data_IF_992805728822
#
_entry.id   IF_992805728822
#
_cell.length_a   1.000
_cell.length_b   1.000
_cell.length_c   1.000
_cell.angle_alpha   90.00
_cell.angle_beta   90.00
_cell.angle_gamma   90.00
#
_symmetry.space_group_name_H-M   'P 1'
#
loop_
_entity.id
_entity.type
_entity.pdbx_description
1 polymer ?
#
# COMPACT_ATOMS: atom_id res chain seq x y z
N UNK A 1 16.93 -24.98 -4.71
CA UNK A 1 17.56 -26.18 -5.56
C UNK A 1 16.98 -26.21 -6.98
N UNK A 2 17.61 -25.98 -7.89
CA UNK A 2 17.13 -26.87 -9.09
C UNK A 2 17.87 -25.76 -10.24
N UNK A 3 19.12 -26.03 -10.53
CA UNK A 3 19.53 -25.42 -11.91
C UNK A 3 19.77 -26.42 -12.99
N UNK A 4 19.69 -25.85 -14.33
CA UNK A 4 20.69 -26.18 -15.51
C UNK A 4 19.78 -25.54 -16.45
N UNK A 5 19.89 -24.64 -17.78
CA UNK A 5 21.05 -24.60 -18.76
C UNK A 5 20.65 -25.19 -19.87
N UNK A 6 20.06 -24.75 -20.89
CA UNK A 6 20.45 -24.83 -22.34
C UNK A 6 20.36 -23.61 -23.30
N UNK A 7 21.47 -23.74 -24.08
CA UNK A 7 21.80 -22.79 -24.96
C UNK A 7 21.15 -22.62 -25.94
N UNK A 8 20.74 -21.91 -27.01
CA UNK A 8 21.01 -21.89 -28.06
C UNK A 8 20.95 -20.38 -28.82
N UNK A 9 21.84 -20.06 -30.02
CA UNK A 9 22.20 -19.03 -30.43
C UNK A 9 21.59 -18.58 -32.09
N UNK A 10 20.88 -17.92 -32.44
CA UNK A 10 20.73 -17.14 -34.00
C UNK A 10 20.37 -16.19 -34.09
N UNK A 11 21.12 -14.81 -34.05
CA UNK A 11 21.58 -14.31 -35.85
C UNK A 11 20.28 -14.11 -36.47
N UNK A 12 20.37 -12.88 -36.88
CA UNK A 12 19.16 -12.52 -37.76
C UNK A 12 18.94 -10.72 -38.39
N UNK A 13 19.89 -10.56 -38.73
CA UNK A 13 19.40 -9.45 -40.06
C UNK A 13 18.19 -8.13 -40.10
N UNK A 14 19.28 -6.95 -39.52
CA UNK A 14 18.20 -5.97 -39.68
C UNK A 14 17.81 -5.36 -41.12
N UNK A 15 16.74 -5.24 -41.63
CA UNK A 15 16.34 -5.05 -42.87
C UNK A 15 15.27 -3.66 -42.65
N UNK A 16 16.16 -2.63 -43.23
CA UNK A 16 15.79 -1.08 -43.12
C UNK A 16 14.34 -0.78 -43.88
N UNK A 17 13.10 -0.96 -43.84
CA UNK A 17 11.70 -0.63 -44.37
C UNK A 17 11.24 0.75 -43.98
N UNK A 18 11.29 1.78 -45.28
CA UNK A 18 10.34 3.27 -44.91
C UNK A 18 8.97 3.10 -45.10
N UNK A 19 8.32 3.32 -43.09
CA UNK A 19 6.74 2.88 -43.13
C UNK A 19 6.69 4.42 -44.10
N UNK A 20 4.96 4.28 -44.93
CA UNK A 20 4.51 5.41 -45.26
C UNK A 20 3.72 5.94 -44.11
N UNK A 21 3.17 7.58 -44.26
CA UNK A 21 2.48 8.62 -43.28
C UNK A 21 1.09 7.37 -43.07
N UNK A 22 0.59 7.54 -41.62
CA UNK A 22 -0.66 7.19 -41.71
C UNK A 22 -1.47 8.65 -41.39
N UNK A 23 -3.08 8.76 -42.01
CA UNK A 23 -3.63 9.65 -42.13
C UNK A 23 -4.58 9.51 -40.59
N UNK A 24 -4.95 10.53 -40.35
CA UNK A 24 -5.57 10.79 -39.00
C UNK A 24 -6.62 10.19 -38.05
N UNK A 25 -6.40 9.72 -37.23
CA UNK A 25 -7.56 8.77 -36.86
C UNK A 25 -9.17 9.55 -36.06
N UNK A 26 -9.82 8.87 -36.69
CA UNK A 26 -11.35 9.80 -36.29
C UNK A 26 -11.66 9.39 -34.64
N UNK A 27 -12.16 10.90 -34.39
CA UNK A 27 -12.36 10.90 -32.63
C UNK A 27 -13.00 9.72 -32.39
N UNK A 28 -12.74 8.21 -31.32
CA UNK A 28 -13.36 7.31 -30.52
C UNK A 28 -13.49 8.44 -29.29
N UNK A 29 -14.55 9.22 -28.73
CA UNK A 29 -15.28 8.86 -27.66
C UNK A 29 -14.68 8.11 -26.58
N UNK A 30 -13.70 7.65 -25.86
CA UNK A 30 -13.85 7.24 -24.72
C UNK A 30 -14.65 7.34 -23.91
N UNK A 31 -15.90 7.10 -23.63
CA UNK A 31 -16.56 6.99 -22.50
C UNK A 31 -15.86 6.27 -20.98
N UNK A 32 -15.23 6.68 -19.93
CA UNK A 32 -14.89 5.95 -18.57
C UNK A 32 -16.28 5.59 -18.18
N UNK A 33 -16.25 4.67 -17.85
CA UNK A 33 -17.23 4.28 -17.02
C UNK A 33 -17.21 4.30 -15.33
N UNK A 34 -18.04 5.46 -14.85
CA UNK A 34 -17.70 6.40 -13.54
C UNK A 34 -18.65 4.72 -12.54
N UNK A 35 -18.08 4.76 -11.52
CA UNK A 35 -18.72 3.79 -10.95
C UNK A 35 -20.53 4.38 -10.17
N UNK A 36 -21.26 3.56 -10.44
CA UNK A 36 -22.68 3.90 -10.18
C UNK A 36 -22.79 2.89 -8.86
N UNK A 37 -23.14 3.88 -7.62
CA UNK A 37 -23.75 3.17 -6.37
C UNK A 37 -25.36 2.84 -6.61
N UNK A 38 -25.20 1.42 -5.75
CA UNK A 38 -26.52 0.65 -5.77
C UNK A 38 -27.70 1.30 -5.26
N UNK A 39 -28.50 -0.24 -6.31
CA UNK A 39 -29.97 -0.06 -6.34
C UNK A 39 -30.62 -1.21 -6.21
N UNK A 40 -31.17 -1.86 -5.30
CA UNK A 40 -31.99 -2.79 -5.07
C UNK A 40 -32.35 -3.66 -6.21
N UNK A 41 -32.47 -5.15 -6.83
CA UNK A 41 -33.81 -5.47 -6.98
C UNK A 41 -35.06 -5.63 -8.20
N UNK A 42 -34.52 -6.46 -9.17
CA UNK A 42 -34.85 -6.98 -9.89
C UNK A 42 -34.25 -8.45 -10.52
N UNK A 43 -35.05 -9.27 -10.80
CA UNK A 43 -34.70 -10.69 -11.81
C UNK A 43 -33.60 -9.98 -12.77
N UNK A 44 -32.28 -10.85 -12.94
CA UNK A 44 -31.22 -11.11 -13.68
C UNK A 44 -31.29 -12.13 -14.57
N UNK A 45 -31.86 -12.28 -15.74
CA UNK A 45 -31.36 -12.64 -16.53
C UNK A 45 -30.73 -13.10 -17.40
N UNK A 46 -29.34 -13.74 -17.34
CA UNK A 46 -28.38 -14.09 -19.15
C UNK A 46 -27.47 -13.41 -18.88
N UNK A 47 -26.05 -12.90 -18.17
CA UNK A 47 -24.96 -13.18 -19.14
C UNK A 47 -24.38 -11.66 -18.37
N UNK A 48 -24.57 -10.90 -17.64
CA UNK A 48 -24.03 -9.64 -16.77
C UNK A 48 -22.44 -9.82 -16.81
N UNK A 49 -21.88 -9.20 -17.73
CA UNK A 49 -20.27 -9.29 -17.42
C UNK A 49 -20.35 -8.19 -16.11
N UNK A 50 -19.71 -9.18 -15.10
CA UNK A 50 -19.31 -8.81 -14.03
C UNK A 50 -17.71 -7.50 -14.41
N UNK A 51 -18.56 -6.41 -14.59
CA UNK A 51 -17.45 -5.71 -14.92
C UNK A 51 -16.24 -5.24 -14.09
N UNK A 52 -15.14 -5.10 -14.32
CA UNK A 52 -14.05 -5.04 -13.86
C UNK A 52 -13.42 -6.34 -12.84
N UNK A 53 -13.49 -7.30 -13.64
CA UNK A 53 -12.57 -9.04 -13.44
C UNK A 53 -12.35 -9.37 -14.74
N UNK A 54 -11.04 -9.21 -14.59
CA UNK A 54 -9.88 -9.83 -15.49
C UNK A 54 -9.62 -11.17 -15.60
N UNK A 55 -9.61 -12.03 -16.56
CA UNK A 55 -9.50 -13.26 -16.17
C UNK A 55 -8.34 -13.82 -17.69
N UNK A 56 -7.40 -13.95 -17.50
CA UNK A 56 -6.09 -14.05 -17.91
C UNK A 56 -5.44 -15.48 -17.68
N UNK A 57 -6.12 -16.43 -16.43
CA UNK A 57 -5.46 -17.70 -16.11
C UNK A 57 -5.57 -19.10 -16.97
N UNK A 58 -6.74 -19.02 -18.01
CA UNK A 58 -6.78 -19.94 -18.86
C UNK A 58 -7.87 -20.99 -17.98
N UNK A 59 -8.46 -20.75 -16.62
CA UNK A 59 -9.06 -21.26 -15.88
C UNK A 59 -10.57 -20.74 -16.40
N UNK A 60 -11.04 -21.55 -16.73
CA UNK A 60 -12.78 -21.41 -16.94
C UNK A 60 -13.82 -20.93 -15.03
N UNK A 61 -13.72 -19.80 -14.67
CA UNK A 61 -14.31 -18.79 -13.68
C UNK A 61 -15.99 -18.98 -14.04
N UNK A 62 -16.51 -19.44 -13.05
CA UNK A 62 -17.91 -19.70 -13.59
C UNK A 62 -18.55 -18.50 -12.86
N UNK A 63 -19.89 -17.88 -13.31
CA UNK A 63 -20.50 -16.84 -12.45
C UNK A 63 -20.58 -16.08 -10.93
N UNK A 64 -20.62 -17.75 -9.86
CA UNK A 64 -20.24 -17.65 -8.68
C UNK A 64 -18.79 -16.77 -8.35
N UNK A 65 -18.06 -17.38 -8.73
CA UNK A 65 -16.20 -16.77 -8.99
C UNK A 65 -16.51 -15.31 -9.57
N UNK A 66 -16.50 -14.81 -10.70
CA UNK A 66 -16.99 -13.50 -10.85
C UNK A 66 -17.95 -12.99 -10.35
N UNK A 67 -18.95 -12.99 -9.28
CA UNK A 67 -19.32 -12.34 -8.40
C UNK A 67 -18.91 -12.17 -7.37
N UNK A 68 -18.32 -13.46 -6.76
CA UNK A 68 -16.46 -13.00 -5.47
C UNK A 68 -15.92 -12.45 -5.73
N UNK A 69 -15.25 -12.17 -7.48
CA UNK A 69 -13.92 -11.05 -7.57
C UNK A 69 -14.61 -9.62 -7.85
N UNK A 70 -15.85 -9.54 -8.74
CA UNK A 70 -16.33 -8.44 -8.69
C UNK A 70 -17.13 -7.37 -7.35
N UNK A 71 -16.78 -8.29 -6.75
CA UNK A 71 -16.77 -7.40 -4.67
C UNK A 71 -15.47 -6.31 -4.69
N UNK A 72 -14.74 -7.03 -5.17
CA UNK A 72 -13.05 -6.04 -5.07
C UNK A 72 -12.52 -6.75 -4.23
N UNK A 73 -11.05 -6.59 -4.15
CA UNK A 73 -10.18 -6.80 -3.07
C UNK A 73 -10.63 -6.24 -1.47
N UNK A 74 -11.10 -5.29 -1.42
CA UNK A 74 -11.79 -4.71 -0.59
C UNK A 74 -12.70 -4.88 0.54
N UNK A 75 -13.62 -5.94 -0.42
CA UNK A 75 -15.05 -6.53 0.38
C UNK A 75 -14.37 -7.28 1.09
N UNK A 76 -15.42 -6.82 2.37
CA UNK A 76 -14.73 -8.14 3.98
C UNK A 76 -15.92 -8.57 3.97
N UNK A 77 -15.82 -10.09 3.99
CA UNK A 77 -16.92 -11.28 4.41
C UNK A 77 -17.29 -11.03 5.68
N UNK A 78 -18.77 -10.53 6.12
CA UNK A 78 -19.26 -10.75 7.41
C UNK A 78 -18.83 -12.21 8.21
N UNK A 79 -18.11 -11.98 9.29
CA UNK A 79 -17.76 -12.69 9.68
C UNK A 79 -18.28 -12.84 11.25
N UNK A 80 -18.99 -13.83 11.58
CA UNK A 80 -19.60 -13.98 13.45
C UNK A 80 -18.36 -13.19 14.00
N UNK A 81 -18.74 -12.33 14.95
CA UNK A 81 -18.05 -11.48 15.63
C UNK A 81 -17.46 -12.54 16.60
N UNK A 82 -16.26 -12.27 16.89
CA UNK A 82 -15.13 -12.78 17.60
C UNK A 82 -15.13 -11.92 19.04
N UNK A 83 -15.79 -12.82 20.09
CA UNK A 83 -15.41 -12.38 21.78
C UNK A 83 -14.46 -11.63 22.53
N UNK A 84 -13.46 -12.58 21.57
CA UNK A 84 -12.04 -12.26 21.87
C UNK A 84 -11.59 -11.00 21.24
N UNK A 85 -11.73 -10.76 19.80
CA UNK A 85 -11.28 -9.46 19.02
C UNK A 85 -12.17 -8.23 19.34
N UNK A 86 -13.78 -8.27 19.46
CA UNK A 86 -14.28 -7.51 20.04
C UNK A 86 -13.70 -6.92 21.41
N UNK A 87 -13.63 -7.90 22.31
CA UNK A 87 -12.96 -7.38 24.20
C UNK A 87 -11.63 -6.30 23.94
N UNK A 88 -10.70 -7.34 22.97
CA UNK A 88 -9.40 -6.05 22.55
C UNK A 88 -9.78 -4.98 22.00
N UNK A 89 -10.97 -5.13 20.75
CA UNK A 89 -11.30 -3.43 20.56
C UNK A 89 -11.69 -2.65 21.14
N UNK A 90 -12.79 -3.30 22.29
CA UNK A 90 -12.90 -2.41 23.21
C UNK A 90 -12.10 -2.50 24.08
N UNK A 91 -11.02 -3.18 24.65
CA UNK A 91 -9.96 -2.13 25.21
C UNK A 91 -9.41 -1.56 24.69
N UNK A 92 -8.98 -1.16 23.36
CA UNK A 92 -8.17 -0.45 22.34
C UNK A 92 -8.76 1.05 22.04
N UNK A 93 -10.52 1.04 22.55
CA UNK A 93 -11.27 2.13 22.60
C UNK A 93 -11.51 2.69 23.44
N UNK A 94 -11.91 2.07 24.81
CA UNK A 94 -11.61 2.51 25.96
C UNK A 94 -10.72 3.20 26.62
N UNK A 95 -8.87 2.76 26.26
CA UNK A 95 -7.63 3.40 26.21
C UNK A 95 -7.56 4.72 25.85
N UNK A 96 -8.16 4.65 23.93
CA UNK A 96 -8.27 5.88 23.68
C UNK A 96 -9.10 7.08 24.53
N UNK A 97 -10.24 6.77 24.57
CA UNK A 97 -11.26 7.56 25.60
C UNK A 97 -10.54 8.47 26.87
N UNK A 98 -9.71 7.13 27.79
CA UNK A 98 -8.90 7.56 28.78
C UNK A 98 -7.80 8.43 28.27
N UNK A 99 -7.00 8.27 27.54
CA UNK A 99 -6.04 9.31 27.25
C UNK A 99 -6.55 10.53 26.50
N UNK A 100 -7.67 10.34 26.10
CA UNK A 100 -8.51 11.83 25.52
C UNK A 100 -8.78 12.43 26.77
N UNK A 101 -9.09 11.81 27.73
CA UNK A 101 -9.65 12.68 29.36
C UNK A 101 -8.25 13.09 29.75
N UNK A 102 -7.35 11.81 30.39
CA UNK A 102 -6.01 12.63 30.85
C UNK A 102 -5.31 13.49 30.32
N UNK A 103 -5.31 13.41 28.88
CA UNK A 103 -4.79 14.70 28.19
C UNK A 103 -5.08 15.85 28.37
N UNK A 104 -6.81 15.82 28.34
CA UNK A 104 -7.50 17.34 28.22
C UNK A 104 -7.38 17.93 30.34
N UNK A 105 -7.64 16.91 31.00
CA UNK A 105 -7.19 17.14 31.80
C UNK A 105 -5.75 17.63 32.68
N UNK A 106 -4.92 17.68 31.54
CA UNK A 106 -3.15 18.19 31.66
C UNK A 106 -3.52 19.62 31.24
N UNK A 107 -4.03 19.69 29.77
CA UNK A 107 -4.79 20.98 29.34
C UNK A 107 -5.03 21.92 30.05
N UNK A 108 -6.32 21.67 30.68
CA UNK A 108 -6.89 22.51 31.23
C UNK A 108 -6.01 22.68 32.87
N UNK A 109 -4.98 22.00 33.74
CA UNK A 109 -4.50 22.33 34.77
C UNK A 109 -3.11 23.13 34.06
N UNK A 110 -3.19 23.36 33.11
CA UNK A 110 -2.14 24.74 32.61
C UNK A 110 -0.84 23.80 32.42
N UNK A 111 -0.64 22.25 32.46
CA UNK A 111 0.34 21.37 32.05
C UNK A 111 0.47 21.40 30.66
N UNK A 112 1.17 21.71 29.90
CA UNK A 112 1.55 22.00 28.58
C UNK A 112 1.78 20.41 28.02
N UNK A 113 1.14 20.24 26.61
CA UNK A 113 1.23 19.33 26.32
C UNK A 113 2.85 19.29 25.96
N UNK A 114 3.65 18.19 26.53
CA UNK A 114 5.05 17.74 26.47
C UNK A 114 6.21 18.71 27.65
N UNK A 115 5.80 18.82 28.76
CA UNK A 115 6.30 19.13 29.57
C UNK A 115 6.72 17.92 30.26
N UNK A 116 6.67 16.48 29.87
CA UNK A 116 6.81 15.26 29.78
C UNK A 116 8.02 15.36 29.12
N UNK A 117 8.44 16.01 27.91
CA UNK A 117 9.75 16.11 27.27
C UNK A 117 10.89 15.79 27.51
N UNK A 118 11.60 14.46 27.74
CA UNK A 118 13.09 14.88 28.51
C UNK A 118 13.55 16.44 27.95
N UNK A 119 14.73 17.05 28.80
CA UNK A 119 14.79 18.23 28.48
C UNK A 119 15.55 18.08 27.25
N UNK A 120 15.44 19.30 26.20
CA UNK A 120 16.28 19.10 25.25
C UNK A 120 17.71 19.03 25.58
N UNK A 121 18.66 17.81 25.18
CA UNK A 121 19.98 17.39 25.41
C UNK A 121 20.73 18.05 24.10
N UNK A 122 21.08 19.12 24.52
CA UNK A 122 21.92 20.17 23.08
C UNK A 122 21.18 20.44 22.07
N UNK A 123 20.80 21.56 22.49
CA UNK A 123 20.35 22.65 20.81
C UNK A 123 20.73 22.66 19.63
N UNK A 124 22.05 21.31 19.38
CA UNK A 124 22.53 21.24 18.01
C UNK A 124 21.88 21.16 16.78
N UNK A 125 21.42 19.71 17.33
CA UNK A 125 20.65 19.11 16.72
C UNK A 125 19.19 19.43 16.13
N UNK A 126 18.31 19.25 14.80
CA UNK A 126 17.18 19.24 14.51
C UNK A 126 16.88 17.63 15.21
N UNK A 127 15.89 17.76 15.92
CA UNK A 127 14.99 16.62 15.93
C UNK A 127 13.68 16.21 15.56
N UNK A 128 13.08 14.88 15.22
CA UNK A 128 11.96 14.20 14.81
C UNK A 128 10.91 14.51 15.55
N UNK A 129 9.92 14.05 15.99
CA UNK A 129 8.76 13.77 16.53
C UNK A 129 8.89 12.30 16.36
N UNK A 130 8.99 11.41 15.66
CA UNK A 130 9.16 10.19 15.41
C UNK A 130 9.69 9.53 16.99
N UNK A 131 8.72 8.25 16.94
CA UNK A 131 8.70 7.37 18.14
C UNK A 131 7.65 6.41 17.96
N UNK A 132 8.11 5.24 18.67
CA UNK A 132 7.56 3.93 18.77
C UNK A 132 5.85 4.17 19.32
N UNK A 133 4.38 3.41 19.04
CA UNK A 133 3.56 3.80 19.58
C UNK A 133 3.55 3.40 21.18
N UNK A 134 3.06 4.65 22.39
CA UNK A 134 2.90 4.73 23.60
C UNK A 134 2.40 3.45 23.33
N UNK A 135 2.78 3.07 25.00
CA UNK A 135 2.06 1.99 25.75
C UNK A 135 1.43 2.39 26.54
N UNK A 136 1.42 3.43 27.16
CA UNK A 136 0.81 4.25 27.86
C UNK A 136 -0.55 3.90 28.53
N UNK A 137 -0.81 3.81 29.46
CA UNK A 137 -2.22 3.88 29.92
C UNK A 137 -2.52 4.45 31.61
N UNK A 138 -3.31 5.44 31.88
CA UNK A 138 -2.98 6.02 32.90
C UNK A 138 -4.48 5.01 33.75
N UNK A 139 -4.40 3.71 33.96
CA UNK A 139 -5.00 2.83 34.85
C UNK A 139 -5.59 3.91 36.13
N UNK A 140 -4.86 4.91 36.68
CA UNK A 140 -5.01 5.54 38.01
C UNK A 140 -5.89 6.69 37.86
N UNK A 141 -6.23 7.27 36.42
CA UNK A 141 -6.83 8.44 35.95
C UNK A 141 -8.27 8.19 36.13
N UNK A 142 -9.10 8.07 37.13
CA UNK A 142 -10.66 7.77 37.39
C UNK A 142 -11.19 9.02 37.63
N UNK A 143 -12.83 8.84 38.16
CA UNK A 143 -13.87 9.60 38.50
C UNK A 143 -14.57 10.44 37.82
N UNK A 144 -14.84 10.14 36.58
CA UNK A 144 -15.41 10.64 35.49
C UNK A 144 -16.70 10.25 34.38
N UNK A 145 -17.19 10.82 33.75
CA UNK A 145 -18.03 10.06 32.68
C UNK A 145 -17.69 9.26 31.39
N UNK A 146 -16.27 9.26 31.92
CA UNK A 146 -15.56 7.93 30.98
C UNK A 146 -15.74 6.47 31.82
N UNK A 147 -15.48 6.71 32.89
CA UNK A 147 -15.67 5.51 33.65
C UNK A 147 -17.13 4.95 33.75
N UNK A 148 -17.86 6.30 33.83
CA UNK A 148 -19.44 5.51 33.98
C UNK A 148 -19.87 4.94 32.38
N UNK A 149 -19.46 5.83 31.42
CA UNK A 149 -19.36 5.18 30.32
C UNK A 149 -18.72 3.65 29.80
N UNK A 150 -18.04 3.95 30.46
CA UNK A 150 -16.57 2.56 30.33
C UNK A 150 -17.58 1.25 31.19
N UNK A 151 -18.20 1.60 31.91
CA UNK A 151 -18.83 0.55 32.79
C UNK A 151 -20.17 0.01 32.79
N UNK A 152 -21.02 1.26 31.36
CA UNK A 152 -22.24 0.96 31.01
C UNK A 152 -21.72 0.19 29.71
N UNK A 153 -20.77 0.42 28.92
CA UNK A 153 -20.32 -0.28 28.04
C UNK A 153 -20.18 -1.82 27.88
N UNK A 154 -19.38 -1.80 29.15
CA UNK A 154 -18.75 -3.59 29.34
C UNK A 154 -20.06 -3.90 30.37
N UNK A 155 -21.19 -3.47 30.78
CA UNK A 155 -22.43 -4.35 31.24
C UNK A 155 -23.09 -4.15 29.97
N UNK A 156 -23.73 -2.99 28.90
CA UNK A 156 -24.27 -3.34 27.80
C UNK A 156 -23.57 -4.79 26.95
N UNK A 157 -22.41 -5.25 26.85
CA UNK A 157 -21.55 -5.88 26.50
C UNK A 157 -22.02 -7.36 27.11
N UNK A 158 -22.07 -7.35 28.03
CA UNK A 158 -22.24 -8.67 29.03
C UNK A 158 -24.03 -9.11 28.79
N UNK A 159 -25.08 -8.41 28.74
CA UNK A 159 -26.45 -7.98 28.21
C UNK A 159 -26.43 -8.60 26.80
N UNK A 160 -25.72 -8.20 25.52
CA UNK A 160 -25.96 -8.28 24.56
C UNK A 160 -25.89 -9.90 24.30
N UNK A 161 -27.19 -10.22 23.52
CA UNK A 161 -27.48 -11.73 23.29
C UNK A 161 -27.62 -11.20 21.78
N UNK A 162 -26.98 -12.50 21.24
CA UNK A 162 -26.47 -12.82 19.81
C UNK A 162 -27.66 -12.09 19.28
N UNK A 163 -27.39 -11.05 18.26
CA UNK A 163 -28.20 -10.48 17.05
C UNK A 163 -27.86 -11.64 16.11
N UNK A 164 -29.24 -11.31 15.35
CA UNK A 164 -29.25 -12.31 13.81
C UNK A 164 -28.53 -11.55 13.03
N UNK A 165 -27.62 -12.64 12.38
CA UNK A 165 -25.78 -12.16 11.63
C UNK A 165 -26.62 -12.30 10.63
N UNK A 166 -26.64 -11.35 9.26
CA UNK A 166 -26.83 -11.46 8.23
C UNK A 166 -25.24 -11.29 7.39
N UNK A 167 -25.63 -12.48 6.61
CA UNK A 167 -24.32 -13.05 5.50
C UNK A 167 -24.24 -12.05 4.56
N UNK A 168 -23.43 -11.07 4.21
CA UNK A 168 -23.08 -10.46 3.03
C UNK A 168 -22.30 -11.61 1.94
N UNK A 169 -22.52 -12.59 2.18
CA UNK A 169 -22.45 -13.61 0.89
C UNK A 169 -23.32 -15.31 0.68
N UNK A 170 -23.20 -15.17 0.02
CA UNK A 170 -24.48 -16.53 -0.37
C UNK A 170 -23.19 -17.55 0.36
N UNK A 171 -24.20 -18.74 0.36
CA UNK A 171 -23.43 -20.14 0.33
C UNK A 171 -22.32 -20.63 -0.41
N UNK A 172 -22.89 -20.19 -1.56
CA UNK A 172 -22.33 -20.64 -3.43
C UNK A 172 -21.35 -19.39 -3.13
N UNK A 173 -21.05 -18.38 -2.86
CA UNK A 173 -19.84 -17.39 -3.17
C UNK A 173 -19.19 -17.75 -2.50
N UNK A 174 -19.02 -18.45 -1.03
CA UNK A 174 -18.30 -18.36 0.32
C UNK A 174 -17.72 -19.44 -0.17
N UNK A 175 -18.30 -20.89 -0.54
CA UNK A 175 -17.86 -22.03 -1.14
C UNK A 175 -16.59 -21.27 -2.16
N UNK A 176 -16.94 -20.87 -2.61
CA UNK A 176 -15.96 -19.84 -4.41
C UNK A 176 -15.10 -19.11 -3.79
N UNK A 177 -15.26 -18.27 -2.48
CA UNK A 177 -13.70 -17.59 -2.30
C UNK A 177 -13.07 -18.86 -1.39
N UNK A 178 -13.48 -19.64 -0.66
CA UNK A 178 -12.45 -20.80 -0.27
C UNK A 178 -12.05 -21.72 -1.32
N UNK A 179 -12.58 -21.81 -2.37
CA UNK A 179 -11.96 -22.74 -3.56
C UNK A 179 -10.82 -21.48 -4.50
N UNK A 180 -11.28 -20.54 -4.47
CA UNK A 180 -9.87 -19.15 -5.08
C UNK A 180 -8.64 -19.20 -4.15
N UNK A 181 -9.15 -19.25 -2.57
CA UNK A 181 -8.27 -18.86 -1.54
C UNK A 181 -6.95 -19.91 -1.51
N UNK A 182 -7.76 -21.07 -1.95
CA UNK A 182 -7.05 -22.30 -1.58
C UNK A 182 -6.38 -22.84 -3.23
N UNK A 183 -6.73 -22.43 -4.19
CA UNK A 183 -6.15 -22.93 -5.43
C UNK A 183 -5.02 -22.17 -5.72
N UNK A 184 -3.85 -22.54 -5.38
CA UNK A 184 -2.50 -22.12 -5.75
C UNK A 184 -2.12 -22.25 -7.12
N UNK A 185 -2.61 -22.31 -8.07
CA UNK A 185 -2.61 -22.28 -9.58
C UNK A 185 -3.16 -21.12 -9.90
N UNK A 186 -3.91 -20.34 -8.88
CA UNK A 186 -3.94 -19.01 -9.73
C UNK A 186 -3.29 -17.66 -8.93
N UNK A 187 -3.20 -16.27 -9.31
CA UNK A 187 -2.72 -15.62 -8.58
C UNK A 187 -3.74 -14.57 -9.03
N UNK A 188 -4.16 -13.44 -7.63
CA UNK A 188 -5.40 -13.07 -7.44
C UNK A 188 -4.79 -11.63 -7.42
N UNK A 189 -4.64 -10.11 -8.14
CA UNK A 189 -4.22 -9.54 -7.92
C UNK A 189 -5.07 -7.87 -8.36
N UNK A 190 -4.79 -6.91 -7.48
CA UNK A 190 -5.14 -5.76 -8.05
C UNK A 190 -4.40 -5.06 -9.96
N UNK A 191 -5.05 -4.78 -10.54
CA UNK A 191 -4.59 -3.94 -11.83
C UNK A 191 -3.71 -2.88 -11.09
N UNK A 192 -2.80 -2.58 -12.40
CA UNK A 192 -1.95 -1.09 -11.56
C UNK A 192 -2.77 0.26 -11.80
N UNK A 193 -3.35 0.03 -12.83
CA UNK A 193 -4.17 0.99 -13.10
C UNK A 193 -5.97 0.64 -13.00
N UNK A 194 -6.94 1.67 -13.00
CA UNK A 194 -8.35 1.27 -13.16
C UNK A 194 -9.10 0.44 -12.22
N UNK A 195 -8.09 0.12 -10.94
CA UNK A 195 -9.17 -0.65 -9.66
C UNK A 195 -9.58 -2.14 -9.90
N UNK A 196 -9.40 -2.65 -11.14
CA UNK A 196 -9.69 -3.85 -11.39
C UNK A 196 -9.35 -5.43 -11.06
N UNK A 197 -9.98 -5.84 -10.85
CA UNK A 197 -8.86 -7.51 -10.46
C UNK A 197 -8.54 -8.20 -11.26
N UNK A 198 -7.51 -8.87 -11.07
CA UNK A 198 -6.97 -9.71 -12.63
C UNK A 198 -6.89 -11.20 -11.91
N UNK A 199 -7.12 -12.22 -12.59
CA UNK A 199 -6.70 -13.42 -12.15
C UNK A 199 -5.74 -13.66 -13.29
N UNK A 200 -4.95 -14.65 -12.97
CA UNK A 200 -3.47 -14.78 -13.49
C UNK A 200 -3.30 -16.25 -13.32
N UNK A 201 -2.63 -17.00 -14.18
CA UNK A 201 -2.17 -18.05 -13.75
C UNK A 201 -0.64 -18.29 -12.82
N UNK A 202 -0.57 -18.91 -11.79
CA UNK A 202 0.64 -18.99 -11.56
C UNK A 202 2.06 -19.50 -12.26
N UNK A 203 1.57 -19.85 -13.11
CA UNK A 203 2.79 -19.91 -14.17
C UNK A 203 3.20 -18.31 -15.11
N UNK A 204 2.08 -18.23 -15.54
CA UNK A 204 2.21 -16.20 -15.99
C UNK A 204 2.39 -15.42 -14.98
N UNK A 205 2.16 -15.58 -14.15
CA UNK A 205 3.06 -14.67 -12.86
C UNK A 205 4.50 -14.21 -12.63
N UNK A 206 4.88 -16.07 -12.36
CA UNK A 206 6.51 -16.44 -12.40
C UNK A 206 7.16 -16.11 -13.35
N UNK A 207 6.51 -16.38 -14.30
CA UNK A 207 7.38 -16.19 -15.80
C UNK A 207 7.65 -14.67 -15.60
N UNK A 208 6.54 -13.53 -15.48
CA UNK A 208 6.66 -11.90 -15.73
C UNK A 208 7.65 -11.54 -14.48
N UNK A 209 7.70 -12.34 -13.36
CA UNK A 209 8.56 -12.42 -12.26
C UNK A 209 9.63 -12.43 -13.04
N UNK A 210 10.25 -13.59 -13.75
CA UNK A 210 11.56 -13.18 -13.60
C UNK A 210 11.96 -13.28 -14.68
N UNK A 211 11.22 -12.16 -15.43
CA UNK A 211 11.33 -11.38 -16.69
C UNK A 211 11.71 -10.14 -16.28
N UNK A 212 11.13 -9.41 -15.39
CA UNK A 212 11.49 -8.44 -14.55
C UNK A 212 12.69 -8.63 -13.93
N UNK A 213 13.08 -9.20 -13.37
CA UNK A 213 14.30 -9.55 -12.35
C UNK A 213 15.27 -10.12 -12.72
N UNK A 214 15.53 -10.77 -14.41
CA UNK A 214 16.72 -10.98 -14.95
C UNK A 214 16.91 -10.15 -15.67
N UNK A 215 16.65 -8.89 -15.56
CA UNK A 215 17.30 -7.52 -15.99
C UNK A 215 18.86 -7.62 -14.93
N UNK A 216 19.75 -7.90 -15.82
CA UNK A 216 21.21 -7.54 -15.20
C UNK A 216 21.54 -6.29 -15.00
N UNK A 217 21.36 -5.63 -15.95
CA UNK A 217 21.40 -3.71 -15.91
C UNK A 217 20.86 -3.18 -14.58
N UNK A 218 19.85 -3.54 -14.43
CA UNK A 218 19.16 -2.94 -12.85
C UNK A 218 19.35 -3.85 -11.88
N UNK A 219 19.51 -5.25 -11.65
CA UNK A 219 19.27 -6.13 -10.59
C UNK A 219 20.34 -6.48 -10.50
N UNK A 220 20.84 -6.94 -9.44
CA UNK A 220 22.34 -7.82 -8.82
C UNK A 220 21.69 -9.25 -8.68
N UNK A 221 22.18 -9.85 -8.56
CA UNK A 221 21.82 -11.41 -7.71
C UNK A 221 22.62 -11.42 -6.52
N UNK A 222 22.55 -11.78 -6.05
CA UNK A 222 23.29 -11.96 -4.27
C UNK A 222 23.39 -13.74 -4.47
N UNK A 223 24.70 -13.66 -3.66
CA UNK A 223 25.21 -15.06 -3.32
C UNK A 223 24.44 -15.57 -1.94
N UNK A 224 24.11 -14.58 -1.39
CA UNK A 224 23.40 -15.06 0.16
C UNK A 224 22.39 -13.69 0.76
N UNK A 225 21.55 -14.05 1.43
CA UNK A 225 20.67 -13.31 2.25
C UNK A 225 21.72 -11.98 3.35
N UNK A 226 21.53 -10.74 2.48
CA UNK A 226 22.54 -9.96 3.32
C UNK A 226 21.54 -9.36 4.53
N UNK A 227 20.71 -9.71 4.91
CA UNK A 227 19.55 -8.82 5.75
C UNK A 227 20.10 -9.01 6.86
N UNK A 228 21.06 -10.10 7.80
CA UNK A 228 21.84 -10.01 9.10
C UNK A 228 22.59 -8.91 8.71
N UNK A 229 24.03 -8.74 8.05
CA UNK A 229 24.69 -7.55 7.54
C UNK A 229 24.08 -6.26 8.03
N UNK A 230 23.09 -6.00 6.86
CA UNK A 230 22.48 -4.98 6.72
C UNK A 230 21.97 -4.78 8.63
N UNK A 231 21.20 -5.28 8.83
CA UNK A 231 20.56 -4.94 10.50
C UNK A 231 22.17 -4.84 11.16
N UNK A 232 22.95 -5.36 11.32
CA UNK A 232 24.08 -5.07 11.93
C UNK A 232 24.78 -3.36 11.87
N UNK A 233 25.16 -3.18 10.47
CA UNK A 233 25.62 -2.07 10.09
C UNK A 233 24.74 -1.15 10.53
N UNK A 234 23.08 -1.00 9.95
CA UNK A 234 22.19 -0.21 10.92
C UNK A 234 22.25 0.39 12.32
N UNK A 235 22.50 -1.51 13.24
CA UNK A 235 22.57 -0.78 14.58
C UNK A 235 23.88 -0.45 14.53
N UNK A 236 24.71 -0.03 14.34
CA UNK A 236 26.09 0.61 14.66
C UNK A 236 25.94 1.77 14.29
N UNK A 237 25.25 2.04 13.33
CA UNK A 237 25.37 3.69 12.40
C UNK A 237 24.11 4.38 14.02
N UNK A 238 22.67 3.46 13.64
CA UNK A 238 22.19 4.07 15.35
C UNK A 238 22.51 4.24 16.65
N UNK A 239 23.86 3.47 17.10
CA UNK A 239 24.28 3.56 18.31
C UNK A 239 25.12 4.81 18.20
N UNK A 240 26.19 4.62 17.00
CA UNK A 240 27.07 6.18 17.01
C UNK A 240 26.15 7.41 17.08
N UNK A 241 24.84 7.50 16.30
CA UNK A 241 24.42 8.78 16.24
C UNK A 241 23.72 8.94 17.52
N UNK A 242 23.18 7.94 18.27
CA UNK A 242 22.75 8.16 20.02
C UNK A 242 24.30 8.66 20.79
N UNK A 243 25.14 7.90 20.57
CA UNK A 243 26.52 8.15 21.65
C UNK A 243 26.62 9.78 20.95
N UNK A 244 26.64 10.10 19.94
CA UNK A 244 27.03 11.33 19.35
C UNK A 244 26.05 12.90 19.51
N UNK A 245 25.23 12.18 20.46
CA UNK A 245 23.98 13.36 20.49
C UNK A 245 22.59 13.86 19.09
N UNK A 246 23.33 13.14 18.03
CA UNK A 246 22.32 13.34 16.76
C UNK A 246 21.02 12.29 16.88
N UNK A 247 21.38 11.45 17.43
CA UNK A 247 19.93 11.04 17.88
C UNK A 247 19.49 10.76 19.12
N UNK A 248 18.19 10.95 19.24
CA UNK A 248 17.52 10.79 21.20
C UNK A 248 17.26 9.41 21.45
N UNK A 249 16.67 9.17 22.55
CA UNK A 249 16.48 8.05 22.66
C UNK A 249 15.37 7.29 22.34
N UNK A 250 14.17 8.27 21.89
CA UNK A 250 13.63 7.93 21.02
C UNK A 250 13.00 7.70 19.72
N UNK A 251 14.02 8.62 18.89
CA UNK A 251 14.21 8.35 17.46
C UNK A 251 15.42 7.04 17.57
N UNK A 252 16.02 6.42 18.46
CA UNK A 252 16.90 5.41 18.91
C UNK A 252 15.97 4.05 18.65
N UNK A 253 15.60 4.47 19.91
CA UNK A 253 13.95 3.20 20.09
C UNK A 253 13.14 3.11 18.34
N UNK A 254 12.81 3.99 17.75
CA UNK A 254 11.66 4.18 16.72
C UNK A 254 12.71 3.37 15.42
N UNK A 255 14.09 3.82 15.25
CA UNK A 255 14.87 3.46 14.30
C UNK A 255 15.20 1.92 14.33
N UNK A 256 15.57 1.36 15.57
CA UNK A 256 16.02 0.17 15.77
C UNK A 256 14.82 -0.90 15.44
N UNK A 257 14.54 -1.14 14.61
CA UNK A 257 13.78 -2.24 14.75
C UNK A 257 14.40 -3.96 15.21
N UNK A 258 13.96 -4.88 15.87
CA UNK A 258 14.34 -6.12 16.42
C UNK A 258 13.96 -6.88 15.32
N UNK A 259 12.73 -7.15 14.97
CA UNK A 259 12.23 -7.91 14.08
C UNK A 259 11.18 -7.51 12.97
N UNK A 260 12.69 -6.94 12.35
CA UNK A 260 12.14 -6.45 10.95
C UNK A 260 12.07 -7.54 9.36
N UNK A 261 11.09 -7.62 8.64
CA UNK A 261 10.70 -8.63 7.65
C UNK A 261 11.68 -8.26 6.30
N UNK A 262 11.93 -8.98 5.60
CA UNK A 262 12.42 -9.19 4.43
C UNK A 262 11.80 -8.39 3.06
N UNK A 263 12.01 -7.49 2.47
CA UNK A 263 11.04 -6.75 1.61
C UNK A 263 10.20 -7.56 0.94
N UNK A 264 9.09 -7.47 0.54
CA UNK A 264 8.24 -8.39 -0.33
C UNK A 264 8.62 -7.61 -1.75
N UNK A 265 8.45 -8.77 -2.79
CA UNK A 265 8.30 -8.62 -4.06
C UNK A 265 7.31 -9.15 -4.57
N UNK A 266 6.41 -8.40 -5.42
CA UNK A 266 4.83 -8.65 -5.83
C UNK A 266 4.82 -7.98 -7.56
N UNK A 267 3.76 -7.93 -7.90
CA UNK A 267 3.53 -7.48 -9.51
C UNK A 267 2.27 -7.00 -9.19
N UNK A 268 2.06 -6.26 -10.22
CA UNK A 268 0.58 -5.47 -10.72
C UNK A 268 0.71 -5.19 -11.96
N UNK A 269 -0.62 -6.28 -12.44
CA UNK A 269 -0.57 -6.09 -14.05
C UNK A 269 -1.11 -5.21 -14.16
N UNK A 270 -0.30 -4.46 -15.80
CA UNK A 270 -0.99 -3.28 -16.55
C UNK A 270 -1.97 -3.40 -17.53
N UNK A 271 -2.95 -3.81 -17.38
CA UNK A 271 -3.79 -4.46 -18.30
C UNK A 271 -4.39 -2.89 -19.03
N UNK A 272 -4.12 -2.00 -19.15
CA UNK A 272 -4.36 -1.00 -19.73
C UNK A 272 -3.21 -0.52 -20.87
N UNK A 273 -2.13 -1.90 -21.25
CA UNK A 273 -1.06 -1.65 -22.05
C UNK A 273 -1.51 -2.64 -22.67
N UNK A 274 -1.88 -4.08 -22.35
CA UNK A 274 -2.57 -5.21 -22.68
C UNK A 274 -3.10 -5.89 -22.06
N UNK A 275 -4.26 -6.36 -22.51
CA UNK A 275 -5.57 -7.59 -22.33
C UNK A 275 -5.15 -9.30 -22.38
N UNK A 276 -4.41 -9.42 -23.04
CA UNK A 276 -3.84 -10.79 -23.75
C UNK A 276 -2.81 -11.41 -22.29
N UNK A 277 -1.49 -10.26 -22.52
CA UNK A 277 -0.34 -10.64 -21.59
C UNK A 277 0.09 -8.92 -21.05
N UNK A 278 -1.07 -8.16 -19.99
CA UNK A 278 -0.99 -7.60 -19.05
C UNK A 278 0.85 -7.71 -18.83
N UNK A 279 1.66 -6.45 -19.02
CA UNK A 279 2.83 -6.34 -18.52
C UNK A 279 3.01 -5.71 -17.14
N UNK A 280 3.57 -6.44 -16.22
CA UNK A 280 4.11 -6.55 -14.75
C UNK A 280 4.62 -4.92 -14.37
N UNK A 281 3.92 -4.63 -13.31
CA UNK A 281 4.98 -3.42 -12.31
C UNK A 281 5.52 -4.00 -11.74
N UNK A 282 6.88 -3.95 -11.56
CA UNK A 282 7.68 -4.60 -9.93
C UNK A 282 7.37 -3.84 -8.86
N UNK A 283 6.97 -4.28 -7.58
CA UNK A 283 6.34 -3.62 -6.62
C UNK A 283 7.80 -4.10 -5.82
N UNK A 284 8.40 -3.17 -4.57
CA UNK A 284 9.32 -4.17 -3.29
C UNK A 284 8.38 -2.96 -2.19
N UNK A 285 7.37 -4.15 -1.23
CA UNK A 285 6.64 -3.84 -0.31
C UNK A 285 7.83 -4.01 1.06
N UNK A 286 8.39 -2.00 1.26
CA UNK A 286 9.28 -2.23 2.48
C UNK A 286 8.40 -2.00 3.95
N UNK A 287 7.15 -2.37 4.42
CA UNK A 287 6.64 -2.78 5.11
C UNK A 287 7.51 -3.10 5.85
N UNK A 288 7.18 -2.92 7.45
CA UNK A 288 8.31 -3.24 8.13
C UNK A 288 9.86 -4.14 7.70
N UNK A 289 10.02 -3.41 6.64
CA UNK A 289 11.32 -3.44 6.29
C UNK A 289 12.48 -2.61 7.28
N UNK A 290 13.51 -3.48 7.51
CA UNK A 290 14.76 -3.08 8.05
C UNK A 290 15.31 -1.23 7.43
N UNK A 291 15.09 -0.82 6.84
CA UNK A 291 15.01 0.34 6.40
C UNK A 291 14.32 1.38 6.31
N UNK A 292 12.80 0.97 6.63
CA UNK A 292 11.62 1.44 6.52
C UNK A 292 11.33 2.56 7.51
N UNK A 293 12.01 2.56 8.87
CA UNK A 293 11.77 3.46 9.59
C UNK A 293 13.10 4.78 9.51
N UNK A 294 14.16 3.82 9.69
CA UNK A 294 14.81 4.65 8.36
C UNK A 294 14.22 5.50 7.17
N UNK A 295 14.30 5.08 6.86
CA UNK A 295 13.06 5.65 5.58
C UNK A 295 12.69 6.89 5.90
N UNK A 296 11.68 7.11 6.75
CA UNK A 296 10.58 7.89 7.52
C UNK A 296 11.37 8.74 8.01
N UNK A 297 12.29 8.88 8.94
CA UNK A 297 13.64 9.47 9.46
C UNK A 297 13.66 10.24 8.55
N UNK A 298 15.25 9.82 7.37
CA UNK A 298 15.63 10.74 6.04
C UNK A 298 14.31 11.78 5.95
N UNK A 299 12.88 11.03 5.42
CA UNK A 299 12.33 11.43 4.76
C UNK A 299 11.86 13.20 5.55
N UNK A 300 11.58 13.14 6.66
CA UNK A 300 11.54 13.99 7.80
C UNK A 300 12.32 15.82 7.54
N UNK A 301 13.88 15.25 7.40
CA UNK A 301 14.67 15.70 6.93
C UNK A 301 14.70 16.43 5.49
N UNK A 302 14.32 15.37 4.64
CA UNK A 302 14.58 15.75 3.31
C UNK A 302 13.46 16.42 3.14
N UNK A 303 12.01 16.21 3.44
CA UNK A 303 10.90 17.26 2.72
C UNK A 303 10.97 18.43 2.90
N UNK A 304 11.31 19.82 3.82
CA UNK A 304 11.68 20.86 3.89
C UNK A 304 12.74 21.44 2.70
N UNK A 305 13.81 20.23 2.17
CA UNK A 305 14.67 20.64 1.32
C UNK A 305 14.51 20.80 0.15
N UNK A 306 13.19 19.24 -0.15
CA UNK A 306 12.60 18.97 -1.56
C UNK A 306 11.62 20.22 -1.92
N UNK A 307 10.65 20.74 -0.95
CA UNK A 307 9.67 21.93 -0.84
C UNK A 307 10.46 23.53 -1.28
N UNK A 308 11.54 23.43 -1.31
CA UNK A 308 12.14 24.65 -1.77
C UNK A 308 12.72 24.52 -3.20
N UNK A 309 12.73 23.17 -3.61
CA UNK A 309 13.24 23.43 -5.14
C UNK A 309 11.85 23.92 -5.91
N UNK A 310 12.34 24.36 -7.46
CA UNK A 310 11.80 25.36 -8.15
C UNK A 310 10.73 24.14 -9.08
N UNK A 311 11.00 22.86 -9.21
CA UNK A 311 10.28 21.86 -9.78
C UNK A 311 9.16 21.13 -8.55
N UNK A 312 9.10 22.02 -7.48
CA UNK A 312 8.49 21.20 -6.32
C UNK A 312 6.88 21.25 -7.10
N UNK A 313 5.83 20.26 -7.09
CA UNK A 313 4.55 19.70 -7.01
C UNK A 313 3.95 19.00 -6.02
N UNK A 314 3.33 20.18 -5.03
CA UNK A 314 2.84 19.56 -4.18
C UNK A 314 1.71 18.26 -4.27
N UNK A 315 0.68 18.67 -5.20
CA UNK A 315 -0.57 17.60 -5.28
C UNK A 315 -0.86 17.95 -6.78
N UNK A 316 -2.13 17.17 -7.51
CA UNK A 316 -2.81 17.24 -8.96
C UNK A 316 -3.52 18.87 -9.00
N UNK A 317 -3.94 19.12 -7.88
CA UNK A 317 -4.58 20.46 -7.59
C UNK A 317 -3.39 21.59 -7.43
N UNK A 318 -2.40 21.44 -7.52
CA UNK A 318 -1.77 22.75 -7.28
C UNK A 318 -0.77 22.87 -8.67
N UNK A 319 -0.84 21.84 -9.51
CA UNK A 319 -0.30 22.25 -11.41
C UNK A 319 -1.83 22.45 -12.14
N UNK A 320 -3.21 22.08 -11.45
CA UNK A 320 -4.43 22.49 -12.45
C UNK A 320 -4.10 24.55 -11.52
N UNK A 321 -4.29 24.43 -10.84
CA UNK A 321 -4.17 26.01 -10.28
C UNK A 321 -3.04 27.11 -11.06
N UNK A 322 -1.39 26.10 -11.49
CA UNK A 322 -0.72 27.00 -11.64
C UNK A 322 -1.14 27.01 -13.60
N UNK A 323 -1.70 25.68 -13.97
CA UNK A 323 -1.79 26.00 -15.78
C UNK A 323 -3.21 26.98 -16.21
N UNK A 324 -4.32 27.07 -14.73
CA UNK A 324 -4.96 28.03 -14.77
C UNK A 324 -4.97 29.41 -15.05
N UNK A 325 -3.37 29.76 -14.42
CA UNK A 325 -2.81 30.90 -14.32
C UNK A 325 -1.98 31.39 -15.87
N UNK A 326 -1.57 30.51 -16.32
CA UNK A 326 -1.19 31.02 -18.21
C UNK A 326 -2.46 31.57 -18.66
N UNK A 327 -1.72 32.30 -19.15
CA UNK A 327 -1.72 33.05 -20.62
C UNK A 327 -2.25 32.84 -22.12
N UNK A 328 -3.33 31.56 -22.25
CA UNK A 328 -3.05 31.02 -23.58
C UNK A 328 -3.13 31.69 -24.68
N UNK A 329 -1.96 31.59 -25.07
CA UNK A 329 -2.14 32.72 -26.64
C UNK A 329 -2.30 31.63 -27.77
N UNK A 330 -2.92 32.52 -28.90
CA UNK A 330 -2.86 31.44 -30.20
C UNK A 330 -1.80 31.28 -30.24
N UNK A 331 -1.80 30.29 -31.16
CA UNK A 331 -0.13 29.19 -31.71
C UNK A 331 0.96 28.68 -30.39
N UNK A 332 0.18 28.75 -29.26
CA UNK A 332 0.77 27.86 -28.15
C UNK A 332 0.50 26.45 -28.39
N UNK A 333 1.35 25.60 -27.87
CA UNK A 333 0.92 24.25 -28.12
C UNK A 333 1.43 23.55 -26.37
N UNK A 334 0.29 22.32 -26.52
CA UNK A 334 0.30 21.36 -25.12
C UNK A 334 1.50 20.20 -25.47
N UNK A 335 2.31 20.15 -25.13
CA UNK A 335 3.43 18.54 -25.12
C UNK A 335 3.26 17.80 -23.84
N UNK A 336 3.62 16.70 -23.90
CA UNK A 336 3.60 15.84 -23.12
C UNK A 336 4.07 14.98 -23.65
N UNK A 337 5.54 14.31 -22.16
CA UNK A 337 6.47 13.67 -21.72
C UNK A 337 6.13 12.81 -20.82
N UNK A 338 6.46 11.51 -21.15
CA UNK A 338 6.50 10.30 -20.20
C UNK A 338 8.04 9.61 -20.22
N UNK A 339 8.83 9.63 -18.36
CA UNK A 339 9.56 8.74 -18.64
C UNK A 339 9.11 7.78 -18.05
N UNK A 340 10.31 6.29 -19.43
CA UNK A 340 9.82 4.79 -19.08
C UNK A 340 10.64 4.74 -18.04
N UNK A 341 10.58 3.72 -17.19
CA UNK A 341 10.84 2.92 -15.73
C UNK A 341 11.97 3.99 -15.10
N UNK A 342 11.21 5.42 -14.31
CA UNK A 342 12.16 6.49 -14.12
C UNK A 342 12.79 6.37 -12.71
N UNK A 343 12.64 5.20 -12.02
CA UNK A 343 12.99 4.48 -10.90
C UNK A 343 14.16 3.47 -10.99
N UNK A 344 14.51 2.77 -11.88
CA UNK A 344 15.24 2.04 -12.46
C UNK A 344 16.08 2.37 -13.18
N UNK A 345 15.82 3.98 -14.07
CA UNK A 345 17.01 4.87 -14.79
C UNK A 345 17.91 5.78 -13.91
N UNK A 346 17.49 5.83 -12.36
CA UNK A 346 18.47 6.59 -11.54
C UNK A 346 19.58 5.94 -11.45
N UNK A 347 20.66 6.52 -11.89
CA UNK A 347 21.86 6.11 -11.98
C UNK A 347 22.08 5.99 -10.07
N UNK A 348 22.75 5.25 -9.73
CA UNK A 348 23.54 4.95 -8.78
C UNK A 348 25.48 5.11 -8.62
N UNK A 349 25.68 6.63 -8.60
CA UNK A 349 26.81 6.94 -8.17
C UNK A 349 27.63 7.11 -6.74
#
# INVERSE_FOLDING_TARGET
>A
NLFRYGKDASSGSKKTGRLPIPTPPTTIKKTIPTRIHGHRGGLLEKDEKIEGVFNISGIDLNHEDLCVLGKGLKFAPTKKPDDFELFLDTQRFLRKLTLKRFFKKKEIAGLAPGQDREPETDNTFQHTDLRLKSKFFPVWDKGNNVDVFTQLVLKDFKELTACSFKHNLTLKEKKRCEFLKNNFDLVVKQADKSGGVVVMSREYYLEEAHRLLDDNITYKVLANDPTAIYKEELRVLITEGKESGILTAKEFDFLFSEFSVIALFYILPKIHKSLDAPPGRPIISGIDSQTSNLSKYIDFFLQPVVKKTRSYLKDTSHILRDLERINWEAGMMFATIDVTSLYTSIPHQ
#
